data_IF_347896534054
#
_entry.id   IF_347896534054
#
_cell.length_a   1.000
_cell.length_b   1.000
_cell.length_c   1.000
_cell.angle_alpha   90.00
_cell.angle_beta   90.00
_cell.angle_gamma   90.00
#
_symmetry.space_group_name_H-M   'P 1'
#
loop_
_entity.id
_entity.type
_entity.pdbx_description
1 polymer ?
#
# COMPACT_ATOMS: atom_id res chain seq x y z
N UNK A 1 -6.07 -18.87 29.98
CA UNK A 1 -6.90 -18.49 28.58
C UNK A 1 -6.61 -16.97 28.25
N UNK A 2 -5.48 -16.21 27.81
CA UNK A 2 -5.44 -16.35 26.77
C UNK A 2 -4.33 -16.28 26.51
N UNK A 3 -3.72 -17.26 25.22
CA UNK A 3 -2.62 -17.24 24.60
C UNK A 3 -2.12 -16.76 23.41
N UNK A 4 -2.19 -15.31 22.80
CA UNK A 4 -1.83 -15.48 21.67
C UNK A 4 -0.35 -14.31 21.29
N UNK A 5 0.82 -14.98 20.88
CA UNK A 5 1.86 -14.20 20.32
C UNK A 5 2.02 -14.87 19.16
N UNK A 6 1.09 -13.82 18.29
CA UNK A 6 1.47 -13.74 16.93
C UNK A 6 2.51 -13.12 16.27
N UNK A 7 3.03 -13.68 15.30
CA UNK A 7 4.05 -13.39 14.71
C UNK A 7 4.17 -11.64 14.89
N UNK A 8 5.42 -10.94 13.99
CA UNK A 8 5.50 -9.79 14.02
C UNK A 8 4.98 -9.24 13.04
N UNK A 9 4.13 -8.01 13.71
CA UNK A 9 3.74 -7.02 12.60
C UNK A 9 4.59 -5.86 12.49
N UNK A 10 4.78 -5.82 10.66
CA UNK A 10 5.95 -4.35 10.72
C UNK A 10 4.81 -3.48 9.71
N UNK A 11 4.20 -2.18 10.39
CA UNK A 11 3.81 -1.11 9.26
C UNK A 11 4.59 -0.51 8.36
N UNK A 12 4.50 0.06 7.61
CA UNK A 12 5.14 0.70 6.64
C UNK A 12 4.33 1.77 6.19
N UNK A 13 4.99 3.20 5.98
CA UNK A 13 4.16 4.24 5.61
C UNK A 13 4.99 4.77 4.76
N UNK A 14 4.44 5.39 3.40
CA UNK A 14 4.90 5.98 2.63
C UNK A 14 3.93 7.26 2.42
N UNK A 15 4.93 8.35 1.87
CA UNK A 15 3.83 9.40 1.57
C UNK A 15 4.16 9.78 -0.02
N UNK A 16 3.91 9.83 -0.95
CA UNK A 16 3.80 10.27 -2.15
C UNK A 16 2.65 11.71 -2.69
N UNK A 17 4.03 12.50 -3.12
CA UNK A 17 3.20 13.60 -3.42
C UNK A 17 3.98 14.02 -5.12
N UNK A 18 3.14 14.38 -5.73
CA UNK A 18 3.20 14.88 -7.44
C UNK A 18 2.87 16.23 -7.48
N UNK A 19 3.27 16.69 -8.59
CA UNK A 19 3.11 18.11 -8.46
C UNK A 19 2.39 17.94 -9.57
N UNK A 20 2.05 17.74 -11.01
CA UNK A 20 1.34 17.11 -12.17
C UNK A 20 1.07 16.59 -12.71
N UNK A 21 0.41 15.56 -13.26
CA UNK A 21 0.06 14.35 -14.44
C UNK A 21 1.17 13.50 -14.53
N UNK A 22 1.67 13.45 -12.89
CA UNK A 22 2.79 11.99 -12.68
C UNK A 22 2.54 10.63 -12.82
N UNK A 23 3.81 10.17 -13.19
CA UNK A 23 3.53 8.32 -13.06
C UNK A 23 4.33 8.22 -11.88
N UNK A 24 4.51 8.03 -10.61
CA UNK A 24 5.59 7.49 -9.89
C UNK A 24 5.10 6.09 -10.38
N UNK A 25 6.33 5.63 -11.44
CA UNK A 25 6.51 4.05 -12.11
C UNK A 25 7.55 3.64 -10.76
N UNK A 26 7.48 2.04 -10.44
CA UNK A 26 8.55 1.58 -10.12
C UNK A 26 8.69 1.77 -8.91
N UNK A 27 8.24 2.96 -8.40
CA UNK A 27 8.36 2.96 -6.70
C UNK A 27 8.83 1.73 -6.08
N UNK A 28 10.17 1.18 -6.01
CA UNK A 28 10.24 0.34 -4.69
C UNK A 28 10.17 0.93 -3.20
N UNK A 29 9.35 0.01 -2.49
CA UNK A 29 9.08 0.41 -1.07
C UNK A 29 10.94 0.18 -0.25
N UNK A 30 11.41 -0.52 -1.32
CA UNK A 30 12.75 -0.96 -0.57
C UNK A 30 12.40 -1.97 0.60
N UNK A 31 11.76 -2.59 0.74
CA UNK A 31 11.48 -3.87 1.54
C UNK A 31 10.93 -4.68 0.83
N UNK A 32 11.42 -6.45 1.52
CA UNK A 32 10.74 -7.35 1.08
C UNK A 32 10.11 -7.74 2.07
N UNK A 33 8.56 -8.26 1.45
CA UNK A 33 8.14 -9.01 2.83
C UNK A 33 8.61 -9.64 3.35
N UNK A 34 8.01 -10.46 4.35
CA UNK A 34 8.47 -11.34 5.49
C UNK A 34 7.47 -12.21 4.76
N UNK A 35 7.64 -13.36 5.13
CA UNK A 35 6.84 -15.01 4.82
C UNK A 35 5.65 -14.61 5.99
N UNK A 36 3.89 -14.72 5.14
CA UNK A 36 3.17 -14.31 5.57
C UNK A 36 1.40 -13.77 4.59
N UNK A 37 1.26 -12.31 5.21
CA UNK A 37 0.52 -12.06 4.09
C UNK A 37 0.69 -9.98 4.59
N UNK A 38 0.49 -9.40 3.06
CA UNK A 38 0.81 -8.13 2.81
C UNK A 38 -0.87 -7.25 3.17
N UNK A 39 -1.23 -6.45 4.10
CA UNK A 39 -2.02 -5.66 3.28
C UNK A 39 -2.21 -4.57 3.25
N UNK A 40 -2.59 -3.58 1.95
CA UNK A 40 -2.09 -2.03 1.61
C UNK A 40 -3.62 -1.34 1.87
N UNK A 41 -3.35 0.02 1.92
CA UNK A 41 -4.19 1.06 2.64
C UNK A 41 -3.81 1.97 1.83
N UNK A 42 -4.54 2.26 0.90
CA UNK A 42 -4.03 3.96 -0.18
C UNK A 42 -5.05 4.84 0.39
N UNK A 43 -4.90 6.30 0.71
CA UNK A 43 -5.62 7.61 0.79
C UNK A 43 -5.23 8.56 -0.31
N UNK A 44 -6.08 9.32 -0.91
CA UNK A 44 -5.74 10.42 -1.31
C UNK A 44 -6.33 11.82 -1.19
N UNK A 45 -5.53 12.38 -1.53
CA UNK A 45 -6.47 13.98 -1.31
C UNK A 45 -7.31 14.56 -2.80
N UNK A 46 -7.13 13.64 -3.99
CA UNK A 46 -7.46 13.84 -5.06
C UNK A 46 -9.16 12.68 -4.96
N UNK A 47 -9.93 12.42 -6.35
CA UNK A 47 -10.74 11.75 -6.57
C UNK A 47 -10.29 10.80 -7.66
N UNK A 48 -9.32 10.77 -8.54
CA UNK A 48 -8.99 10.80 -9.92
C UNK A 48 -7.89 9.95 -9.93
N UNK A 49 -7.17 9.19 -8.69
CA UNK A 49 -6.02 8.81 -8.61
C UNK A 49 -6.19 7.34 -8.72
N UNK A 50 -5.00 6.72 -9.29
CA UNK A 50 -5.09 4.81 -9.56
C UNK A 50 -3.74 4.50 -8.94
N UNK A 51 -4.14 3.31 -8.38
CA UNK A 51 -2.41 2.24 -8.32
C UNK A 51 -2.82 1.12 -8.61
N UNK A 52 -0.94 0.78 -8.52
CA UNK A 52 -0.99 -0.78 -9.46
C UNK A 52 0.10 -1.21 -7.89
N UNK A 53 -0.05 -2.50 -7.81
CA UNK A 53 1.14 -2.58 -7.16
C UNK A 53 1.37 -4.10 -7.68
N UNK A 54 2.44 -4.58 -7.55
CA UNK A 54 3.62 -5.37 -7.95
C UNK A 54 4.31 -6.14 -6.82
N UNK A 55 4.05 -7.72 -6.62
CA UNK A 55 5.28 -8.10 -6.00
C UNK A 55 5.28 -9.29 -6.21
N UNK A 56 7.20 -9.26 -6.12
CA UNK A 56 7.80 -10.22 -7.13
C UNK A 56 7.69 -10.41 -8.47
N UNK A 57 7.35 -9.48 -9.16
CA UNK A 57 6.89 -9.15 -10.48
C UNK A 57 5.58 -9.65 -10.78
N UNK A 58 4.55 -10.03 -9.47
CA UNK A 58 3.10 -10.67 -9.99
C UNK A 58 2.23 -8.98 -9.50
N UNK A 59 1.95 -8.44 -10.66
CA UNK A 59 -0.04 -7.41 -10.63
C UNK A 59 -0.80 -8.04 -9.44
N UNK A 60 -0.35 -7.44 -8.66
CA UNK A 60 -1.84 -7.62 -7.25
C UNK A 60 -2.84 -6.88 -7.96
N UNK A 61 -2.66 -5.72 -7.92
CA UNK A 61 -3.45 -4.68 -8.08
C UNK A 61 -3.34 -3.96 -9.17
N UNK A 62 -4.05 -3.84 -10.36
CA UNK A 62 -3.81 -2.94 -11.64
C UNK A 62 -5.20 -1.80 -11.43
N UNK A 63 -4.48 -0.52 -11.35
CA UNK A 63 -5.05 0.19 -11.99
C UNK A 63 -6.56 1.09 -10.70
N UNK A 64 -6.58 0.17 -9.58
CA UNK A 64 -7.27 0.46 -8.42
C UNK A 64 -7.59 2.08 -8.13
N UNK A 65 -8.79 2.55 -8.44
CA UNK A 65 -9.27 3.79 -8.18
C UNK A 65 -8.50 3.82 -6.49
N UNK A 66 -7.92 5.00 -6.03
CA UNK A 66 -7.86 5.39 -4.44
C UNK A 66 -8.77 6.33 -4.12
N UNK A 67 -9.60 5.77 -2.92
CA UNK A 67 -10.41 6.81 -1.88
C UNK A 67 -9.85 8.31 -1.79
N UNK A 68 -10.74 9.08 -2.01
CA UNK A 68 -10.36 10.64 -1.99
C UNK A 68 -11.08 10.49 -0.26
N UNK A 69 -10.19 10.86 0.40
CA UNK A 69 -10.42 10.88 1.72
C UNK A 69 -9.49 11.67 2.64
N UNK A 70 -8.37 12.67 1.87
CA UNK A 70 -7.64 13.60 2.12
C UNK A 70 -6.16 12.61 2.94
N UNK A 71 -5.00 13.11 2.50
CA UNK A 71 -3.86 12.01 2.78
C UNK A 71 -3.63 12.01 4.76
N UNK A 72 -4.22 13.16 5.56
CA UNK A 72 -3.88 13.36 6.61
C UNK A 72 -5.44 12.44 7.59
N UNK A 73 -6.25 12.00 6.92
CA UNK A 73 -6.95 11.08 7.58
C UNK A 73 -6.22 9.79 8.11
N UNK A 74 -6.45 9.71 9.36
CA UNK A 74 -5.71 8.34 9.81
C UNK A 74 -6.02 7.12 9.07
N UNK A 75 -5.28 6.25 8.99
CA UNK A 75 -5.67 4.93 7.97
C UNK A 75 -5.98 4.20 9.46
N UNK A 76 -6.92 3.41 9.74
CA UNK A 76 -7.19 2.69 11.17
C UNK A 76 -7.33 1.35 10.72
N UNK A 77 -6.17 0.65 10.42
CA UNK A 77 -5.95 -0.87 9.71
C UNK A 77 -7.06 -2.08 10.50
N UNK A 78 -6.88 -1.38 11.95
CA UNK A 78 -7.70 -2.96 12.56
C UNK A 78 -9.26 -2.44 12.39
N UNK A 79 -9.84 -1.23 11.79
CA UNK A 79 -11.02 -1.04 11.51
C UNK A 79 -11.70 -0.58 10.44
N UNK A 80 -10.81 -1.13 9.12
CA UNK A 80 -10.84 -0.79 8.04
C UNK A 80 -10.24 -1.74 6.90
N UNK A 81 -11.26 -2.47 6.18
CA UNK A 81 -10.73 -3.16 5.18
C UNK A 81 -9.79 -2.94 4.37
N UNK A 82 -8.73 -4.01 4.23
CA UNK A 82 -7.46 -3.34 3.35
C UNK A 82 -8.30 -3.01 2.17
N UNK A 83 -7.26 -2.06 0.91
CA UNK A 83 -7.45 -1.94 -0.49
C UNK A 83 -7.76 -2.93 -1.17
N UNK A 84 -6.08 -3.83 -0.97
CA UNK A 84 -6.02 -4.99 -1.28
C UNK A 84 -4.86 -5.95 -0.49
N UNK A 85 -5.09 -7.44 -0.12
CA UNK A 85 -4.53 -8.38 0.45
C UNK A 85 -3.99 -9.50 -0.12
N UNK A 86 -2.95 -9.81 0.11
CA UNK A 86 -2.19 -11.15 -0.79
C UNK A 86 -1.35 -11.98 0.21
N UNK A 87 -1.32 -13.54 0.41
CA UNK A 87 -0.52 -14.07 0.77
C UNK A 87 1.33 -13.61 0.10
N UNK A 88 2.55 -13.58 1.02
CA UNK A 88 3.99 -13.63 0.64
C UNK A 88 4.43 -14.72 0.62
N UNK A 89 5.70 -14.90 -0.03
CA UNK A 89 6.19 -15.84 0.24
C UNK A 89 7.59 -15.80 1.27
N UNK A 90 8.11 -14.31 0.65
CA UNK A 90 9.33 -13.50 1.27
C UNK A 90 9.97 -13.50 0.26
N UNK A 91 10.98 -12.11 1.02
CA UNK A 91 12.55 -12.00 -0.35
C UNK A 91 12.20 -11.37 -1.11
N UNK A 92 10.59 -11.17 -1.88
CA UNK A 92 10.35 -10.88 -3.27
C UNK A 92 10.00 -9.24 -2.88
N UNK A 93 10.32 -8.24 -4.15
CA UNK A 93 10.43 -6.61 -3.81
C UNK A 93 9.02 -6.87 -4.33
N UNK A 94 8.70 -5.26 -3.74
CA UNK A 94 7.76 -4.27 -3.73
C UNK A 94 7.45 -2.78 -4.93
N UNK A 95 6.67 -3.05 -5.57
CA UNK A 95 6.86 -2.00 -6.47
C UNK A 95 5.43 -1.85 -6.69
N UNK A 96 5.76 -0.60 -6.22
CA UNK A 96 4.03 0.28 -6.31
C UNK A 96 4.35 1.65 -7.60
N UNK A 97 3.35 1.78 -8.61
CA UNK A 97 2.73 2.37 -9.52
C UNK A 97 1.30 3.35 -9.02
N UNK A 98 2.27 4.37 -8.90
CA UNK A 98 0.83 5.66 -9.15
C UNK A 98 1.06 6.41 -10.26
N UNK A 99 -0.55 6.20 -10.46
CA UNK A 99 -0.85 7.37 -11.51
C UNK A 99 -2.25 7.80 -11.50
N UNK A 100 -1.67 9.29 -11.26
CA UNK A 100 -2.55 10.52 -11.26
C UNK A 100 -2.79 11.29 -12.35
N UNK A 101 -3.99 11.89 -11.82
CA UNK A 101 -4.88 13.00 -13.69
C UNK A 101 -4.79 14.25 -12.89
N UNK A 102 -5.23 14.18 -11.51
CA UNK A 102 -4.61 15.84 -11.07
C UNK A 102 -3.80 15.67 -10.14
N UNK A 103 -2.70 17.49 -9.87
CA UNK A 103 -1.85 17.11 -8.97
C UNK A 103 -2.42 16.72 -7.36
N UNK A 104 -1.53 16.18 -6.58
CA UNK A 104 -2.00 15.37 -5.55
C UNK A 104 -0.94 14.91 -4.40
N UNK A 105 -1.38 14.61 -3.20
CA UNK A 105 -0.55 13.68 -2.32
C UNK A 105 -1.32 12.25 -2.02
N UNK A 106 -0.73 11.14 -2.11
CA UNK A 106 -1.15 9.88 -1.52
C UNK A 106 -0.11 8.94 -0.52
N UNK A 107 -1.33 8.82 0.63
CA UNK A 107 -0.79 7.59 2.01
C UNK A 107 -0.82 6.72 1.27
N UNK A 108 0.54 6.12 1.41
CA UNK A 108 0.69 3.88 1.31
C UNK A 108 0.72 3.94 2.35
N UNK A 109 0.01 2.98 3.02
CA UNK A 109 0.20 1.89 4.15
C UNK A 109 0.08 0.65 4.04
N UNK A 110 1.71 -0.16 4.00
CA UNK A 110 1.73 -1.60 3.78
C UNK A 110 1.73 -2.62 4.97
N UNK A 111 1.12 -3.17 5.60
CA UNK A 111 0.99 -4.11 6.79
C UNK A 111 1.26 -5.46 6.39
N UNK A 112 2.53 -5.92 7.03
CA UNK A 112 2.90 -7.53 6.98
C UNK A 112 2.33 -7.97 8.43
N UNK A 113 2.04 -9.57 8.05
CA UNK A 113 1.26 -10.16 8.98
C UNK A 113 2.29 -10.78 8.92
N UNK A 114 2.05 -11.69 10.27
CA UNK A 114 2.97 -12.86 10.34
C UNK A 114 4.56 -12.95 10.03
N UNK A 115 4.94 -11.68 9.77
CA UNK A 115 6.31 -11.76 9.45
C UNK A 115 7.33 -12.02 10.88
#
# INVERSE_FOLDING_TARGET
MQNMVPGSTKRIEEVFTASENDVLRDTDLRQAPGRGAIGFWAASDVADSTISIRIGGISLINAQVVPDRGTDSPINENDQAPTAMTPTVGGELIQVDVVEVTAMSMRLVAIFIGA
#
